data_IF_874448687442
#
_entry.id   IF_874448687442
#
_cell.length_a   1.000
_cell.length_b   1.000
_cell.length_c   1.000
_cell.angle_alpha   90.00
_cell.angle_beta   90.00
_cell.angle_gamma   90.00
#
_symmetry.space_group_name_H-M   'P 1'
#
loop_
_entity.id
_entity.type
_entity.pdbx_description
1 polymer ?
#
# COMPACT_ATOMS: atom_id res chain seq x y z
N UNK A 1 -10.61 22.25 -20.65
CA UNK A 1 -9.96 21.43 -20.35
C UNK A 1 -10.37 20.00 -19.47
N UNK A 2 -10.47 19.99 -18.45
CA UNK A 2 -9.82 19.40 -17.25
C UNK A 2 -11.83 18.31 -17.25
N UNK A 3 -12.50 18.90 -17.25
CA UNK A 3 -14.06 18.11 -17.95
C UNK A 3 -13.55 16.75 -18.42
N UNK A 4 -13.04 16.89 -20.02
CA UNK A 4 -13.28 15.61 -20.47
C UNK A 4 -12.00 14.31 -20.13
N UNK A 5 -10.96 14.24 -19.23
CA UNK A 5 -10.06 13.91 -18.79
C UNK A 5 -10.74 12.89 -17.46
N UNK A 6 -11.80 13.89 -16.84
CA UNK A 6 -12.41 13.23 -15.59
C UNK A 6 -13.36 12.01 -16.56
N UNK A 7 -14.37 12.57 -17.56
CA UNK A 7 -15.16 11.82 -18.58
C UNK A 7 -14.39 10.61 -18.61
N UNK A 8 -13.00 10.28 -19.23
CA UNK A 8 -12.64 9.21 -19.91
C UNK A 8 -12.40 8.60 -19.23
N UNK A 9 -11.90 8.60 -17.89
CA UNK A 9 -11.52 8.11 -16.72
C UNK A 9 -12.81 6.87 -15.93
N UNK A 10 -13.58 7.49 -15.81
CA UNK A 10 -14.46 6.92 -15.82
C UNK A 10 -15.34 5.88 -16.10
N UNK A 11 -15.21 6.00 -17.86
CA UNK A 11 -15.46 5.18 -18.30
C UNK A 11 -14.58 4.53 -18.66
N UNK A 12 -13.17 4.64 -18.63
CA UNK A 12 -12.87 3.41 -18.85
C UNK A 12 -12.39 2.15 -17.43
N UNK A 13 -12.41 3.06 -16.33
CA UNK A 13 -12.79 2.01 -15.18
C UNK A 13 -13.79 1.14 -15.33
N UNK A 14 -15.34 2.08 -15.37
CA UNK A 14 -16.30 1.07 -15.71
C UNK A 14 -16.29 -0.14 -16.51
N UNK A 15 -15.35 0.28 -18.17
CA UNK A 15 -15.21 -0.65 -18.44
C UNK A 15 -14.37 -1.83 -17.66
N UNK A 16 -13.31 -1.91 -17.19
CA UNK A 16 -13.06 -2.88 -16.46
C UNK A 16 -13.42 -3.51 -15.31
N UNK A 17 -14.19 -2.64 -14.75
CA UNK A 17 -14.83 -3.43 -13.96
C UNK A 17 -15.84 -4.33 -14.37
N UNK A 18 -16.54 -3.93 -15.65
CA UNK A 18 -17.15 -4.76 -16.54
C UNK A 18 -16.22 -5.98 -17.49
N UNK A 19 -15.34 -6.42 -17.13
CA UNK A 19 -14.40 -6.88 -17.81
C UNK A 19 -14.43 -6.43 -19.15
N UNK A 20 -14.93 -5.49 -19.47
CA UNK A 20 -14.33 -5.07 -21.13
C UNK A 20 -13.18 -4.18 -21.52
N UNK A 21 -11.96 -5.34 -21.19
CA UNK A 21 -10.69 -4.94 -21.08
C UNK A 21 -10.19 -4.31 -22.02
N UNK A 22 -10.71 -4.28 -23.37
CA UNK A 22 -10.25 -3.75 -24.54
C UNK A 22 -10.88 -2.23 -24.71
N UNK A 23 -12.18 -1.69 -24.34
CA UNK A 23 -12.76 -0.71 -24.11
C UNK A 23 -11.62 0.23 -23.01
N UNK A 24 -11.72 -0.82 -21.67
CA UNK A 24 -11.16 0.03 -20.44
C UNK A 24 -9.40 0.47 -21.16
N UNK A 25 -8.40 -0.27 -22.05
CA UNK A 25 -7.33 -0.09 -22.66
C UNK A 25 -7.38 1.34 -23.33
N UNK A 26 -8.73 1.64 -24.56
CA UNK A 26 -8.55 1.99 -25.57
C UNK A 26 -8.73 3.62 -24.58
N UNK A 27 -9.28 3.62 -23.06
CA UNK A 27 -9.76 4.91 -22.59
C UNK A 27 -8.47 5.34 -21.58
N UNK A 28 -7.94 4.18 -21.24
CA UNK A 28 -6.94 4.55 -20.27
C UNK A 28 -5.31 4.64 -20.54
N UNK A 29 -5.44 4.26 -21.58
CA UNK A 29 -4.24 4.44 -21.83
C UNK A 29 -3.67 6.04 -21.95
N UNK A 30 -4.48 6.46 -23.07
CA UNK A 30 -4.09 8.01 -23.71
C UNK A 30 -3.75 8.56 -22.28
N UNK A 31 -4.71 8.63 -21.06
CA UNK A 31 -4.89 9.20 -19.85
C UNK A 31 -3.70 8.86 -19.21
N UNK A 32 -3.23 7.39 -18.84
CA UNK A 32 -1.95 7.63 -18.10
C UNK A 32 -0.53 7.78 -18.90
N UNK A 33 -0.85 8.10 -20.75
CA UNK A 33 0.16 8.62 -21.56
C UNK A 33 0.43 10.13 -20.93
N UNK A 34 -0.99 10.65 -20.70
CA UNK A 34 -0.40 11.95 -20.43
C UNK A 34 -0.29 12.50 -18.88
N UNK A 35 -0.35 11.02 -18.16
CA UNK A 35 0.12 11.66 -16.52
C UNK A 35 -0.65 11.99 -15.48
N UNK A 36 -2.15 11.11 -15.91
CA UNK A 36 -2.74 10.79 -14.74
C UNK A 36 -2.90 9.80 -13.87
N UNK A 37 -2.51 10.34 -12.85
CA UNK A 37 -2.30 9.75 -11.65
C UNK A 37 -3.40 8.12 -11.61
N UNK A 38 -4.16 8.29 -11.79
CA UNK A 38 -5.24 7.19 -11.34
C UNK A 38 -5.09 6.16 -12.67
N UNK A 39 -5.14 6.62 -13.73
CA UNK A 39 -5.04 6.04 -15.07
C UNK A 39 -3.74 4.83 -14.81
N UNK A 40 -2.15 5.67 -14.99
CA UNK A 40 -1.59 5.29 -14.17
C UNK A 40 -1.31 4.16 -13.63
N UNK A 41 -1.94 4.21 -12.52
CA UNK A 41 -2.12 3.19 -11.55
C UNK A 41 -3.33 1.77 -12.11
N UNK A 42 -3.90 2.36 -12.82
CA UNK A 42 -5.03 1.54 -13.33
C UNK A 42 -4.67 0.45 -14.60
N UNK A 43 -3.62 1.08 -15.65
CA UNK A 43 -2.75 0.71 -16.58
C UNK A 43 -1.81 -0.16 -16.33
N UNK A 44 -1.16 0.30 -14.78
CA UNK A 44 -0.10 -0.33 -14.14
C UNK A 44 -1.27 -2.03 -13.93
N UNK A 45 -2.20 -1.69 -13.10
CA UNK A 45 -3.29 -3.14 -12.72
C UNK A 45 -2.94 -3.93 -14.25
N UNK A 46 -3.39 -3.31 -14.98
CA UNK A 46 -3.72 -4.20 -16.47
C UNK A 46 -2.61 -5.04 -16.92
N UNK A 47 -1.71 -4.56 -16.92
CA UNK A 47 -0.13 -5.45 -17.22
C UNK A 47 0.42 -5.99 -16.08
N UNK A 48 -0.44 -5.39 -14.59
CA UNK A 48 0.43 -6.84 -13.00
C UNK A 48 -0.83 -7.83 -14.08
N UNK A 49 -1.97 -7.95 -14.10
CA UNK A 49 -3.29 -9.09 -14.09
C UNK A 49 -3.21 -9.88 -15.62
N UNK A 50 -2.44 -9.04 -16.73
CA UNK A 50 -2.92 -9.48 -18.27
C UNK A 50 -4.22 -9.15 -18.47
N UNK A 51 -4.60 -8.12 -18.16
CA UNK A 51 -6.21 -7.54 -18.48
C UNK A 51 -5.99 -6.97 -19.78
N UNK A 52 -6.56 -6.92 -20.63
CA UNK A 52 -6.78 -6.47 -22.13
C UNK A 52 -5.17 -6.17 -22.87
N UNK A 53 -3.92 -6.85 -21.94
CA UNK A 53 -2.54 -6.69 -22.64
C UNK A 53 -2.01 -8.32 -22.25
N UNK A 54 -1.17 -8.20 -22.78
CA UNK A 54 -0.09 -9.46 -22.54
C UNK A 54 0.50 -9.09 -21.07
N UNK A 55 0.01 -10.06 -20.18
CA UNK A 55 1.15 -9.68 -18.48
C UNK A 55 2.38 -9.57 -18.62
N UNK A 56 2.66 -8.45 -18.02
CA UNK A 56 4.35 -7.83 -18.21
C UNK A 56 4.21 -7.15 -16.65
N UNK A 57 5.16 -7.72 -15.65
CA UNK A 57 5.62 -7.17 -14.44
C UNK A 57 6.53 -6.23 -14.42
N UNK A 58 7.67 -6.12 -15.61
CA UNK A 58 8.10 -4.74 -15.95
C UNK A 58 7.40 -3.27 -16.30
N UNK A 59 6.58 -3.44 -17.50
CA UNK A 59 5.50 -2.84 -17.45
C UNK A 59 4.58 -2.33 -16.49
N UNK A 60 3.83 -3.34 -15.69
CA UNK A 60 2.96 -3.06 -14.41
C UNK A 60 4.04 -2.20 -13.10
N UNK A 61 5.36 -2.62 -13.10
CA UNK A 61 6.03 -1.88 -12.43
C UNK A 61 6.49 -0.79 -13.06
N UNK A 62 6.72 -0.06 -13.98
CA UNK A 62 7.13 1.08 -14.77
C UNK A 62 5.58 2.18 -14.05
N UNK A 63 4.92 1.88 -14.43
CA UNK A 63 3.38 2.34 -14.63
C UNK A 63 2.78 2.94 -13.15
N UNK A 64 3.20 1.64 -12.21
CA UNK A 64 3.10 1.55 -10.77
C UNK A 64 3.95 3.18 -10.06
N UNK A 65 5.22 2.71 -10.66
CA UNK A 65 6.24 3.07 -10.03
C UNK A 65 5.87 5.62 -9.83
N UNK A 66 5.23 5.45 -11.69
CA UNK A 66 5.05 6.85 -11.65
C UNK A 66 3.80 7.28 -11.00
N UNK A 67 2.34 6.73 -10.78
CA UNK A 67 1.38 6.84 -10.22
C UNK A 67 1.96 6.83 -8.56
N UNK A 68 3.16 5.88 -8.33
CA UNK A 68 3.45 5.96 -6.50
C UNK A 68 4.09 6.90 -5.83
N UNK A 69 5.07 7.55 -7.21
CA UNK A 69 5.82 9.02 -7.60
C UNK A 69 5.49 10.60 -7.02
N UNK A 70 4.02 10.38 -7.58
CA UNK A 70 2.84 10.94 -7.48
C UNK A 70 2.23 11.42 -5.99
N UNK A 71 2.53 10.10 -4.99
CA UNK A 71 1.84 10.20 -3.88
C UNK A 71 0.98 8.92 -3.67
N UNK A 72 0.06 8.43 -5.25
CA UNK A 72 -0.68 7.64 -4.89
C UNK A 72 -0.91 6.53 -4.25
N UNK A 73 -1.42 6.23 -2.60
CA UNK A 73 -0.68 5.55 -1.77
C UNK A 73 -1.60 3.64 -2.50
N UNK A 74 -1.90 3.85 -3.19
CA UNK A 74 -2.69 2.43 -3.59
C UNK A 74 -1.19 1.72 -4.47
N UNK A 75 -1.04 2.51 -5.72
CA UNK A 75 0.67 2.36 -6.24
C UNK A 75 1.83 1.97 -5.47
N UNK A 76 1.86 2.84 -4.40
CA UNK A 76 3.12 2.90 -3.49
C UNK A 76 2.74 1.35 -2.63
N UNK A 77 1.87 1.10 -2.37
CA UNK A 77 1.45 -0.48 -2.03
C UNK A 77 2.19 -1.47 -3.01
N UNK A 78 1.83 -1.28 -4.25
CA UNK A 78 1.51 -1.93 -5.17
C UNK A 78 3.02 -2.03 -5.55
N UNK A 79 3.73 -1.05 -5.83
CA UNK A 79 5.39 -1.23 -5.85
C UNK A 79 6.19 -1.99 -4.58
N UNK A 80 5.64 -1.70 -3.45
CA UNK A 80 6.16 -2.26 -2.29
C UNK A 80 6.25 -3.64 -2.45
N UNK A 81 4.59 -4.18 -2.26
CA UNK A 81 4.66 -5.88 -3.19
C UNK A 81 5.27 -6.01 -4.15
N UNK A 82 5.51 -5.09 -4.65
CA UNK A 82 6.60 -5.84 -6.22
C UNK A 82 8.05 -6.33 -5.46
N UNK A 83 8.65 -5.14 -4.91
CA UNK A 83 9.64 -5.23 -4.35
C UNK A 83 9.75 -6.27 -2.89
N UNK A 84 8.86 -6.16 -2.29
CA UNK A 84 8.56 -7.74 -1.44
C UNK A 84 8.51 -8.96 -1.70
N UNK A 85 7.83 -9.58 -3.24
CA UNK A 85 7.52 -10.68 -3.95
C UNK A 85 8.66 -11.13 -4.76
N UNK A 86 9.76 -9.80 -5.66
CA UNK A 86 11.14 -10.14 -6.03
C UNK A 86 10.13 -10.05 -8.00
N UNK A 87 8.58 -9.76 -7.63
CA UNK A 87 8.00 -9.68 -9.36
C UNK A 87 8.39 -8.17 -10.05
N UNK A 88 9.12 -8.70 -11.16
CA UNK A 88 9.86 -7.52 -12.14
C UNK A 88 11.23 -7.35 -11.42
N UNK A 89 11.58 -7.58 -10.43
CA UNK A 89 12.77 -6.84 -9.90
C UNK A 89 13.58 -7.88 -8.48
N UNK A 90 14.64 -7.36 -8.54
CA UNK A 90 15.18 -8.01 -7.21
C UNK A 90 14.33 -8.25 -6.24
N UNK A 91 13.97 -9.16 -5.39
CA UNK A 91 13.61 -9.26 -4.16
C UNK A 91 14.09 -8.58 -2.80
N UNK A 92 13.37 -7.24 -2.53
CA UNK A 92 14.16 -6.15 -1.77
C UNK A 92 13.21 -5.63 -0.86
N UNK A 93 13.77 -6.42 0.45
CA UNK A 93 12.28 -6.24 1.98
C UNK A 93 12.68 -4.25 2.49
N UNK A 94 13.92 -3.79 1.78
CA UNK A 94 14.29 -2.48 2.26
C UNK A 94 13.37 -1.80 1.68
N UNK A 95 13.63 -1.76 0.44
CA UNK A 95 12.99 -1.20 -0.49
C UNK A 95 11.12 -1.12 -0.28
N UNK A 96 10.65 -2.37 -0.37
CA UNK A 96 9.39 -2.64 0.31
C UNK A 96 9.08 -1.87 1.19
N UNK A 97 10.04 -1.88 2.35
CA UNK A 97 9.58 -1.09 3.67
C UNK A 97 9.07 0.63 3.33
N UNK A 98 10.22 1.37 2.39
CA UNK A 98 9.95 2.37 1.68
C UNK A 98 9.01 2.88 1.55
N UNK A 99 8.45 1.57 0.43
CA UNK A 99 6.98 1.93 -0.31
C UNK A 99 5.65 2.19 0.93
N UNK A 100 5.89 0.39 0.98
CA UNK A 100 4.68 0.33 2.34
C UNK A 100 4.76 1.35 3.45
N UNK A 101 5.93 2.08 4.39
CA UNK A 101 5.58 3.36 4.89
C UNK A 101 5.02 4.49 4.08
N UNK A 102 5.52 4.93 3.04
CA UNK A 102 4.64 6.35 2.39
C UNK A 102 3.09 5.62 2.29
N UNK A 103 2.93 4.38 1.37
CA UNK A 103 1.55 4.01 1.65
C UNK A 103 0.36 4.69 3.01
N UNK A 104 1.41 3.60 4.18
CA UNK A 104 0.56 3.63 5.87
C UNK A 104 0.51 4.90 6.15
N UNK A 105 1.58 5.75 5.89
CA UNK A 105 1.13 7.09 6.17
C UNK A 105 0.25 7.98 5.98
N UNK A 106 -0.47 7.62 4.54
CA UNK A 106 -1.69 8.22 4.23
C UNK A 106 -2.67 7.16 4.45
N UNK A 107 -2.56 6.07 5.22
CA UNK A 107 -4.37 5.81 5.59
C UNK A 107 -4.12 4.10 4.72
N UNK A 108 -3.53 3.92 4.29
CA UNK A 108 -3.54 2.92 3.13
C UNK A 108 -3.72 1.23 4.64
N UNK A 109 -5.01 0.82 4.40
CA UNK A 109 -5.03 -0.56 5.34
C UNK A 109 -4.11 -1.32 5.36
N UNK A 110 -3.77 -1.71 4.06
CA UNK A 110 -2.95 -3.17 4.21
C UNK A 110 -1.60 -2.77 4.09
N UNK A 111 -1.33 -1.09 3.89
CA UNK A 111 0.33 -1.28 3.61
C UNK A 111 0.32 -1.20 5.41
N UNK A 112 -0.74 -0.29 5.83
CA UNK A 112 -0.50 -0.09 7.61
C UNK A 112 -0.12 -1.85 8.23
N UNK A 113 -1.51 -2.75 7.79
CA UNK A 113 -1.02 -4.44 7.82
C UNK A 113 0.02 -5.14 7.69
N UNK A 114 0.43 -4.59 6.62
CA UNK A 114 2.18 -5.27 6.13
C UNK A 114 3.09 -4.90 6.72
N UNK A 115 3.04 -3.68 6.98
CA UNK A 115 4.18 -2.64 7.70
C UNK A 115 4.58 -3.49 9.00
N UNK A 116 2.92 -3.36 9.63
CA UNK A 116 3.26 -4.15 11.48
C UNK A 116 3.65 -5.07 11.21
N UNK A 117 3.61 -6.56 10.45
CA UNK A 117 3.92 -7.80 9.94
C UNK A 117 5.90 -7.37 9.96
N UNK A 118 5.91 -6.51 9.25
CA UNK A 118 7.28 -6.28 9.33
C UNK A 118 8.58 -5.68 10.37
N UNK A 119 7.68 -5.12 11.29
CA UNK A 119 8.17 -4.65 12.73
C UNK A 119 8.07 -6.12 13.47
N UNK A 120 6.64 -6.71 13.83
CA UNK A 120 6.71 -7.69 14.26
C UNK A 120 8.15 -8.75 13.97
N UNK A 121 8.11 -9.28 12.20
CA UNK A 121 8.79 -9.78 12.24
C UNK A 121 10.83 -9.58 11.76
N UNK A 122 11.12 -8.55 12.04
CA UNK A 122 12.05 -8.26 11.76
C UNK A 122 12.72 -8.18 9.93
N UNK A 123 11.96 -7.86 9.53
CA UNK A 123 12.04 -7.90 8.05
C UNK A 123 12.59 -6.71 7.32
N UNK A 124 13.17 -6.33 6.64
CA UNK A 124 14.00 -5.77 5.71
C UNK A 124 14.82 -4.55 6.44
N UNK A 125 15.38 -5.13 7.79
CA UNK A 125 16.44 -4.76 8.59
C UNK A 125 15.81 -3.83 9.48
N UNK A 126 14.55 -3.77 9.91
CA UNK A 126 13.09 -2.96 10.92
C UNK A 126 13.21 -3.80 12.05
N UNK A 127 13.96 -2.34 12.88
CA UNK A 127 13.47 -3.55 14.42
C UNK A 127 12.26 -3.87 14.70
N UNK A 128 12.74 -5.57 16.02
CA UNK A 128 11.44 -5.95 16.08
C UNK A 128 10.98 -4.74 16.91
N UNK A 129 9.14 -4.46 16.99
CA UNK A 129 8.83 -3.71 17.55
C UNK A 129 7.21 -4.04 17.67
N UNK A 130 7.02 -4.30 19.17
CA UNK A 130 5.32 -4.84 18.91
C UNK A 130 4.36 -3.91 19.42
N UNK A 131 4.88 -2.81 20.04
CA UNK A 131 3.97 -1.62 20.43
C UNK A 131 3.91 -1.06 18.97
N UNK A 132 4.46 -0.68 17.94
CA UNK A 132 4.71 -0.17 16.65
C UNK A 132 3.82 -1.28 15.78
N UNK A 133 3.76 -2.50 15.90
CA UNK A 133 2.76 -3.21 14.83
C UNK A 133 1.76 -3.36 15.44
N UNK A 134 1.38 -3.04 16.68
CA UNK A 134 0.04 -3.08 17.28
C UNK A 134 -0.85 -1.69 17.13
N UNK A 135 0.00 -0.67 17.08
CA UNK A 135 -0.24 0.55 16.51
C UNK A 135 -1.14 0.34 15.17
N UNK A 136 0.25 -0.12 14.48
CA UNK A 136 -0.19 -0.16 13.11
C UNK A 136 -1.84 -1.40 12.17
N UNK A 137 -1.69 -2.24 13.47
CA UNK A 137 -2.79 -3.15 13.31
C UNK A 137 -3.97 -2.99 13.85
N UNK A 138 -4.31 -1.74 14.62
CA UNK A 138 -5.59 -0.73 15.28
C UNK A 138 -5.54 -0.12 14.25
N UNK A 139 -4.40 1.00 13.44
CA UNK A 139 -5.14 1.85 12.20
C UNK A 139 -5.41 0.55 10.69
N UNK A 140 -4.88 -0.21 10.92
CA UNK A 140 -5.16 -1.00 9.60
C UNK A 140 -7.11 -1.61 9.83
N UNK A 141 -6.97 -1.88 10.73
CA UNK A 141 -8.38 -2.60 11.05
C UNK A 141 -9.53 -1.51 11.07
N UNK A 142 -8.97 -0.21 12.01
CA UNK A 142 -10.02 1.11 11.86
C UNK A 142 -10.39 1.29 10.61
N UNK A 143 -9.61 0.63 9.56
CA UNK A 143 -9.67 1.22 7.80
C UNK A 143 -10.14 -0.50 7.09
N UNK A 144 -10.79 -1.43 7.83
CA UNK A 144 -11.61 -2.04 6.54
C UNK A 144 -10.54 -3.55 6.97
N UNK A 145 -9.20 -3.42 7.63
CA UNK A 145 -8.72 -5.11 7.07
C UNK A 145 -8.82 -5.69 8.09
N UNK A 146 -9.29 -6.97 8.32
CA UNK A 146 -10.07 -8.24 9.02
C UNK A 146 -8.59 -8.67 9.30
N UNK A 147 -7.86 -9.28 8.29
CA UNK A 147 -6.40 -9.67 8.85
C UNK A 147 -5.82 -9.25 10.07
N UNK A 148 -6.10 -7.54 10.13
CA UNK A 148 -5.18 -6.65 10.71
C UNK A 148 -5.82 -6.97 12.33
N UNK A 149 -7.18 -7.28 12.47
CA UNK A 149 -7.49 -7.41 13.66
C UNK A 149 -7.26 -8.93 14.47
N UNK A 150 -7.04 -9.84 13.74
CA UNK A 150 -6.75 -11.25 14.72
C UNK A 150 -4.92 -10.82 14.56
N UNK A 151 -4.50 -10.50 13.57
CA UNK A 151 -2.73 -9.68 14.11
C UNK A 151 -3.24 -9.56 15.42
N UNK A 152 -3.19 -8.09 15.54
CA UNK A 152 -3.79 -7.11 16.65
C UNK A 152 -4.04 -8.40 18.00
N UNK A 153 -4.77 -9.00 17.92
CA UNK A 153 -5.57 -9.91 18.59
C UNK A 153 -4.24 -11.07 19.24
N UNK A 154 -3.16 -11.48 18.30
CA UNK A 154 -2.67 -12.53 18.56
C UNK A 154 -1.24 -11.78 19.39
N UNK A 155 -0.92 -10.35 18.81
CA UNK A 155 0.27 -9.90 19.50
C UNK A 155 0.30 -9.45 20.98
N UNK A 156 -1.16 -8.76 21.55
CA UNK A 156 -1.21 -8.36 22.33
C UNK A 156 -0.91 -9.33 23.78
N UNK A 157 -1.19 -10.67 23.41
CA UNK A 157 -0.88 -12.39 24.56
C UNK A 157 0.61 -11.90 24.88
N UNK A 158 1.79 -11.48 23.93
CA UNK A 158 3.14 -11.37 23.78
C UNK A 158 3.14 -9.74 24.70
N UNK A 159 2.79 -8.91 25.29
CA UNK A 159 2.89 -7.27 24.95
C UNK A 159 2.47 -6.86 27.20
N UNK A 160 2.93 -6.26 27.62
CA UNK A 160 2.98 -5.64 28.69
C UNK A 160 0.93 -4.68 28.55
N UNK A 161 1.15 -4.67 29.68
CA UNK A 161 0.03 -3.60 30.14
C UNK A 161 0.52 -2.31 29.63
N UNK A 162 1.75 -1.73 30.05
CA UNK A 162 2.26 -0.54 29.26
C UNK A 162 2.17 -0.38 28.34
N UNK A 163 2.62 -1.50 27.32
CA UNK A 163 3.19 -1.75 25.80
C UNK A 163 1.97 -1.80 25.01
N UNK A 164 0.72 -2.22 25.45
CA UNK A 164 -0.77 -2.28 25.06
C UNK A 164 -0.98 -0.61 24.94
N UNK A 165 -1.01 0.31 26.27
CA UNK A 165 -1.54 1.37 26.48
C UNK A 165 -0.58 2.43 25.35
N UNK A 166 0.65 2.28 25.03
CA UNK A 166 1.61 2.76 24.61
C UNK A 166 0.78 2.86 23.16
N UNK A 167 0.67 1.55 22.78
CA UNK A 167 0.30 1.57 21.42
C UNK A 167 -1.14 1.85 20.70
N UNK A 168 -1.83 1.91 21.85
CA UNK A 168 -3.34 2.25 21.76
C UNK A 168 -3.12 3.94 21.57
N UNK A 169 -2.64 4.63 22.82
CA UNK A 169 -2.39 5.73 22.80
C UNK A 169 -1.39 6.16 20.98
N UNK A 170 -0.54 5.65 20.72
CA UNK A 170 -0.23 6.20 19.67
C UNK A 170 -0.89 5.82 18.22
N UNK A 171 -1.56 5.28 18.43
CA UNK A 171 -2.72 4.94 17.36
C UNK A 171 -3.85 5.89 17.30
N UNK A 172 -4.24 6.32 18.31
CA UNK A 172 -5.28 7.33 19.13
C UNK A 172 -4.92 8.87 18.25
N UNK A 173 -3.66 9.06 18.80
CA UNK A 173 -2.85 10.33 18.32
C UNK A 173 -2.51 10.51 16.94
N UNK A 174 -1.87 9.57 16.23
CA UNK A 174 -1.49 9.42 14.41
C UNK A 174 -2.80 10.13 13.59
N UNK A 175 -2.61 11.19 12.77
CA UNK A 175 -3.20 11.81 11.90
C UNK A 175 -2.80 11.33 10.71
N UNK A 176 -3.71 11.09 9.62
CA UNK A 176 -3.58 10.53 8.16
C UNK A 176 -2.67 11.54 7.67
N UNK A 177 -1.79 11.58 6.75
CA UNK A 177 -0.56 12.12 6.34
C UNK A 177 0.55 12.86 6.91
N UNK A 178 0.51 12.08 8.48
CA UNK A 178 1.87 12.50 9.47
C UNK A 178 2.97 11.51 9.50
N UNK A 179 3.87 11.05 9.50
CA UNK A 179 5.38 10.68 9.39
C UNK A 179 4.17 9.39 10.69
N UNK A 180 4.79 8.10 10.28
CA UNK A 180 4.42 6.97 11.36
C UNK A 180 5.61 7.29 12.06
N UNK A 181 5.55 7.05 13.80
CA UNK A 181 6.95 6.47 14.35
C UNK A 181 7.80 5.70 14.08
N UNK A 182 8.88 5.77 14.24
CA UNK A 182 10.07 4.79 14.13
C UNK A 182 10.40 3.44 15.17
N UNK A 183 9.94 3.90 16.44
CA UNK A 183 10.73 3.33 17.42
C UNK A 183 9.20 3.47 18.43
N UNK A 184 9.21 2.49 19.70
CA UNK A 184 8.13 2.96 20.82
C UNK A 184 9.40 3.56 22.14
N UNK A 185 8.60 4.08 22.78
CA UNK A 185 9.40 3.68 24.27
C UNK A 185 9.59 2.54 25.02
N UNK A 186 8.76 1.34 24.58
CA UNK A 186 8.74 0.16 25.60
C UNK A 186 8.84 -0.93 24.40
N UNK A 187 8.39 -0.65 23.49
CA UNK A 187 8.76 -1.97 22.34
C UNK A 187 10.11 -2.66 21.73
N UNK A 188 11.12 -1.46 22.51
CA UNK A 188 12.38 -2.12 21.70
C UNK A 188 12.66 -3.49 22.45
N UNK A 189 13.77 -3.99 21.90
CA UNK A 189 14.19 -5.30 22.78
C UNK A 189 15.87 -5.12 21.94
#
# INVERSE_FOLDING_TARGET
>A
MHSAALAGFAEGATAYNSKNYTVALREIEPLAKAGNTDAEHLLGLMYYMGRGVPQDYKQALSWHRRAAQKGKADAQYVVGAMYYTGNAVIQDHKQAVVWFRKAAEQGHADAQQVLGLMYRYHIGGMPQDNVIAYMLWNLAAANGSANAAEQRAAVVRNMTQEQIEEGQALSAAWKRGTPLPRASRTGGG
#
